data_IF_479371019713
#
_entry.id   IF_479371019713
#
_cell.length_a   1.000
_cell.length_b   1.000
_cell.length_c   1.000
_cell.angle_alpha   90.00
_cell.angle_beta   90.00
_cell.angle_gamma   90.00
#
_symmetry.space_group_name_H-M   'P 1'
#
loop_
_entity.id
_entity.type
_entity.pdbx_description
1 polymer ?
#
# COMPACT_ATOMS: atom_id res chain seq x y z
N UNK A 1 -64.95 -35.04 20.23
CA UNK A 1 -63.70 -34.78 20.63
C UNK A 1 -62.86 -33.97 19.75
N UNK A 2 -62.67 -32.63 19.50
CA UNK A 2 -61.99 -32.13 17.91
C UNK A 2 -60.84 -31.68 18.80
N UNK A 3 -59.64 -32.14 18.56
CA UNK A 3 -58.58 -31.61 18.34
C UNK A 3 -57.83 -30.27 17.74
N UNK A 4 -57.62 -29.59 17.94
CA UNK A 4 -56.80 -28.54 17.82
C UNK A 4 -55.56 -28.45 17.96
N UNK A 5 -55.06 -28.88 16.45
CA UNK A 5 -53.36 -28.56 16.46
C UNK A 5 -52.96 -27.29 16.02
N UNK A 6 -52.77 -26.71 16.86
CA UNK A 6 -51.72 -25.18 17.06
C UNK A 6 -50.43 -25.65 16.38
N UNK A 7 -50.55 -25.34 14.95
CA UNK A 7 -49.04 -25.76 14.48
C UNK A 7 -48.38 -23.87 14.60
N UNK A 8 -47.33 -23.94 15.19
CA UNK A 8 -46.42 -22.33 15.73
C UNK A 8 -46.02 -22.42 14.52
N UNK A 9 -46.21 -21.68 13.71
CA UNK A 9 -44.67 -21.56 12.16
C UNK A 9 -44.04 -20.55 13.47
N UNK A 10 -43.01 -21.40 13.57
CA UNK A 10 -41.15 -20.25 14.18
C UNK A 10 -40.93 -19.47 12.83
N UNK A 11 -40.99 -18.26 12.28
CA UNK A 11 -40.67 -17.33 11.83
C UNK A 11 -39.10 -17.43 12.04
N UNK A 12 -38.24 -18.35 11.64
CA UNK A 12 -36.51 -18.20 11.99
C UNK A 12 -36.35 -17.14 11.05
N UNK A 13 -36.22 -15.66 11.63
CA UNK A 13 -35.82 -14.33 11.11
C UNK A 13 -34.07 -14.32 10.57
N UNK A 14 -33.66 -15.16 9.69
CA UNK A 14 -32.08 -15.50 9.75
C UNK A 14 -31.57 -13.67 9.58
N UNK A 15 -31.27 -13.45 10.59
CA UNK A 15 -30.37 -11.75 10.59
C UNK A 15 -29.47 -12.48 9.52
N UNK A 16 -29.71 -11.74 8.28
CA UNK A 16 -28.42 -11.72 7.47
C UNK A 16 -27.41 -10.58 8.03
N UNK A 17 -26.08 -10.82 8.94
CA UNK A 17 -25.50 -9.94 9.17
C UNK A 17 -24.68 -9.39 7.99
N UNK A 18 -24.83 -7.97 7.81
CA UNK A 18 -23.82 -7.78 6.31
C UNK A 18 -22.69 -8.03 6.57
N UNK A 19 -21.81 -9.17 6.42
CA UNK A 19 -20.16 -9.02 6.65
C UNK A 19 -20.06 -7.31 5.43
N UNK A 20 -19.51 -6.77 6.15
CA UNK A 20 -18.60 -5.90 5.92
C UNK A 20 -16.93 -6.22 5.41
N UNK A 21 -16.72 -7.13 4.62
CA UNK A 21 -15.77 -7.03 4.02
C UNK A 21 -15.08 -5.64 3.60
N UNK A 22 -14.01 -5.09 4.64
CA UNK A 22 -12.96 -4.73 3.87
C UNK A 22 -12.61 -4.47 2.61
N UNK A 23 -11.98 -3.41 2.24
CA UNK A 23 -11.47 -3.29 0.86
C UNK A 23 -10.52 -4.25 0.35
N UNK A 24 -10.58 -5.51 -0.13
CA UNK A 24 -8.93 -6.04 -0.30
C UNK A 24 -7.48 -5.43 -0.38
N UNK A 25 -6.80 -5.81 -0.28
CA UNK A 25 -5.16 -5.06 -0.89
C UNK A 25 -5.28 -4.99 -2.27
N UNK A 26 -4.94 -3.94 -2.59
CA UNK A 26 -4.88 -3.64 -4.47
C UNK A 26 -3.41 -3.29 -4.14
N UNK A 27 -2.80 -3.47 -5.55
CA UNK A 27 -1.55 -3.31 -6.14
C UNK A 27 -1.67 -2.07 -6.58
N UNK A 28 -0.30 -1.03 -6.11
CA UNK A 28 -0.56 0.39 -6.63
C UNK A 28 0.70 0.28 -7.58
N UNK A 29 1.53 -0.71 -7.06
CA UNK A 29 3.02 -0.57 -8.76
C UNK A 29 3.89 -1.54 -8.49
N UNK A 30 4.32 -1.93 -8.94
CA UNK A 30 5.68 -3.15 -8.69
C UNK A 30 6.97 -2.13 -9.04
N UNK A 31 7.96 -2.59 -8.53
CA UNK A 31 9.09 -2.37 -8.50
C UNK A 31 10.84 -2.93 -8.59
N UNK A 32 11.44 -2.92 -9.54
CA UNK A 32 12.78 -3.83 -8.87
C UNK A 32 13.84 -2.43 -8.18
N UNK A 33 14.24 -3.08 -7.06
CA UNK A 33 15.12 -1.88 -6.09
C UNK A 33 16.51 -2.84 -6.02
N UNK A 34 17.33 -2.07 -7.32
CA UNK A 34 19.11 -2.96 -7.28
C UNK A 34 19.85 -2.71 -5.98
N UNK A 35 19.33 -2.52 -4.78
CA UNK A 35 19.97 -2.13 -3.39
C UNK A 35 19.49 -2.72 -2.47
N UNK A 36 20.06 -2.82 -1.36
CA UNK A 36 19.82 -2.69 0.01
C UNK A 36 19.00 -1.12 0.66
N UNK A 37 18.13 -1.55 0.77
CA UNK A 37 17.40 -0.20 1.25
C UNK A 37 16.20 -0.21 2.78
N UNK A 38 16.78 0.85 3.43
CA UNK A 38 15.90 1.16 4.67
C UNK A 38 14.35 1.55 4.69
N UNK A 39 13.98 1.28 5.47
CA UNK A 39 12.14 1.60 5.68
C UNK A 39 11.92 1.15 6.97
N UNK A 40 11.52 2.18 7.72
CA UNK A 40 10.98 2.51 8.90
C UNK A 40 11.99 2.26 9.97
N UNK A 41 13.14 2.20 10.15
CA UNK A 41 14.53 1.47 10.86
C UNK A 41 14.91 -0.11 10.27
N UNK A 42 13.66 -0.55 9.79
CA UNK A 42 14.70 -1.83 8.76
C UNK A 42 15.23 -1.94 7.76
N UNK A 43 16.39 -3.12 7.52
CA UNK A 43 16.63 -3.14 6.62
C UNK A 43 16.03 -4.05 5.49
N UNK A 44 15.42 -3.50 4.04
CA UNK A 44 15.24 -4.70 2.79
C UNK A 44 16.15 -5.06 2.15
N UNK A 45 16.15 -6.13 1.79
CA UNK A 45 17.36 -6.66 0.82
C UNK A 45 16.64 -5.69 -0.63
N UNK A 46 17.62 -6.02 -1.68
CA UNK A 46 17.65 -5.92 -2.90
C UNK A 46 16.27 -6.81 -3.31
N UNK A 47 15.36 -6.10 -4.41
CA UNK A 47 14.60 -7.62 -5.21
C UNK A 47 13.34 -6.94 -5.49
N UNK A 48 12.39 -7.58 -6.38
CA UNK A 48 11.19 -6.47 -6.65
C UNK A 48 10.29 -6.82 -5.41
N UNK A 49 9.47 -5.68 -5.32
CA UNK A 49 8.93 -5.18 -4.34
C UNK A 49 7.33 -4.60 -5.39
N UNK A 50 6.44 -5.61 -4.65
CA UNK A 50 4.77 -4.35 -5.16
C UNK A 50 4.71 -3.33 -3.82
N UNK A 51 3.83 -2.68 -4.16
CA UNK A 51 3.68 -1.91 -3.27
C UNK A 51 2.14 -1.67 -3.16
N UNK A 52 1.22 -1.95 -2.34
CA UNK A 52 -0.40 -1.95 -2.30
C UNK A 52 -0.75 -1.00 -1.09
N UNK A 53 -2.20 -0.91 -1.26
CA UNK A 53 -3.15 -0.05 -0.88
C UNK A 53 -2.81 -1.56 0.70
N UNK A 54 -2.76 -0.86 1.46
CA UNK A 54 -3.16 -1.71 2.07
C UNK A 54 -5.24 -2.13 2.91
N UNK A 55 -5.18 -3.06 3.48
CA UNK A 55 -6.80 -3.74 3.76
C UNK A 55 -7.45 -2.94 4.59
N UNK A 56 -8.59 -2.27 4.07
CA UNK A 56 -9.62 -1.21 5.57
C UNK A 56 -8.70 0.51 4.34
N UNK A 57 -8.46 0.36 3.84
CA UNK A 57 -7.47 1.95 3.32
C UNK A 57 -8.18 2.38 2.35
N UNK A 58 -8.88 3.87 2.30
CA UNK A 58 -9.93 4.19 1.34
C UNK A 58 -8.41 4.68 0.03
N UNK A 59 -8.91 5.06 -1.22
CA UNK A 59 -8.79 5.45 -2.19
C UNK A 59 -8.00 6.73 -1.58
N UNK A 60 -7.31 7.23 -1.84
CA UNK A 60 -6.64 8.50 -1.67
C UNK A 60 -6.46 9.18 -0.50
N UNK A 61 -6.75 8.15 0.55
CA UNK A 61 -6.88 8.31 2.64
C UNK A 61 -6.13 7.54 3.25
N UNK A 62 -5.02 6.87 2.48
CA UNK A 62 -4.19 5.98 2.96
C UNK A 62 -3.25 6.61 3.96
N UNK A 63 -3.14 5.80 5.18
CA UNK A 63 -2.66 6.46 6.03
C UNK A 63 -1.05 5.37 6.35
N UNK A 64 -1.26 4.59 5.49
CA UNK A 64 -0.08 3.32 5.76
C UNK A 64 -0.17 2.83 4.25
N UNK A 65 0.99 2.25 3.74
CA UNK A 65 1.21 1.35 2.26
C UNK A 65 1.70 0.38 3.13
N UNK A 66 2.14 -0.89 2.14
CA UNK A 66 1.88 -2.08 2.17
C UNK A 66 3.20 -2.73 1.37
N UNK A 67 4.06 -3.41 1.71
CA UNK A 67 5.58 -2.96 0.68
C UNK A 67 5.78 -4.66 1.05
N UNK A 68 5.57 -5.16 -0.04
CA UNK A 68 6.04 -7.02 -0.51
C UNK A 68 6.80 -7.27 -1.17
N UNK A 69 7.72 -7.93 -0.41
CA UNK A 69 8.83 -8.52 -1.39
C UNK A 69 8.31 -9.47 -2.42
N UNK A 70 8.23 -9.80 -3.45
CA UNK A 70 7.80 -10.46 -4.13
C UNK A 70 8.36 -12.21 -4.22
N UNK A 71 9.48 -12.20 -3.80
CA UNK A 71 10.76 -13.70 -3.53
C UNK A 71 10.36 -13.96 -2.08
N UNK A 72 10.12 -13.69 -1.07
CA UNK A 72 9.78 -13.76 -0.07
C UNK A 72 8.73 -14.03 0.93
N UNK A 73 7.41 -13.07 -0.07
CA UNK A 73 6.25 -12.92 0.08
C UNK A 73 6.29 -12.21 1.71
N UNK A 74 7.45 -11.81 2.46
CA UNK A 74 7.32 -10.96 3.89
C UNK A 74 6.94 -9.43 3.05
N UNK A 75 5.84 -8.95 4.12
CA UNK A 75 5.04 -7.24 3.93
C UNK A 75 5.87 -6.71 5.28
N UNK A 76 5.85 -5.60 4.53
CA UNK A 76 6.00 -4.06 5.97
C UNK A 76 5.01 -3.02 5.80
N UNK A 77 4.50 -2.38 6.56
CA UNK A 77 4.11 -1.37 6.78
C UNK A 77 4.91 -0.32 6.56
N UNK A 78 4.38 0.18 5.66
CA UNK A 78 4.83 2.15 5.26
C UNK A 78 3.99 2.88 5.86
N UNK A 79 3.70 4.05 7.11
CA UNK A 79 3.49 5.25 7.08
C UNK A 79 3.49 5.68 5.56
N UNK A 80 2.25 6.55 5.31
CA UNK A 80 1.76 7.33 4.55
C UNK A 80 2.33 9.12 5.22
N UNK A 81 3.44 10.17 5.23
CA UNK A 81 3.03 11.11 6.15
C UNK A 81 2.27 12.12 5.18
N UNK A 82 2.58 11.89 3.78
CA UNK A 82 1.55 13.27 2.92
C UNK A 82 1.69 12.40 1.88
N UNK A 83 0.29 13.27 1.10
CA UNK A 83 0.06 12.85 -0.48
C UNK A 83 0.86 13.73 -1.21
N UNK A 84 1.36 13.45 -2.50
CA UNK A 84 2.25 14.44 -2.90
C UNK A 84 1.39 14.49 -4.45
N UNK A 85 1.07 16.05 -5.10
CA UNK A 85 0.21 16.10 -6.36
C UNK A 85 1.48 16.15 -7.36
N UNK A 86 0.91 15.22 -8.87
CA UNK A 86 1.75 15.16 -9.58
C UNK A 86 1.68 16.67 -10.51
N UNK A 87 2.72 17.09 -10.90
CA UNK A 87 2.97 18.17 -11.29
C UNK A 87 2.92 18.39 -12.76
N UNK A 88 3.47 17.32 -13.57
CA UNK A 88 3.22 17.37 -14.72
C UNK A 88 2.26 16.14 -15.46
N UNK A 89 0.92 16.28 -15.53
CA UNK A 89 -0.04 15.29 -15.76
C UNK A 89 0.48 14.82 -17.23
N UNK A 90 0.70 15.51 -18.16
CA UNK A 90 1.05 14.81 -19.44
C UNK A 90 2.19 13.89 -19.76
N UNK A 91 2.96 13.40 -18.55
CA UNK A 91 4.23 12.70 -18.97
C UNK A 91 3.42 11.26 -18.44
N UNK A 92 3.36 10.28 -18.86
CA UNK A 92 3.42 9.01 -18.38
C UNK A 92 4.38 8.39 -17.95
N UNK A 93 4.50 7.76 -16.70
CA UNK A 93 5.80 7.41 -16.13
C UNK A 93 5.09 5.82 -16.06
N UNK A 94 6.19 4.78 -15.41
CA UNK A 94 6.23 3.63 -14.71
C UNK A 94 6.16 4.41 -13.33
N UNK A 95 5.94 2.89 -12.92
CA UNK A 95 5.78 3.11 -10.84
C UNK A 95 7.48 3.72 -10.91
N UNK A 96 7.54 4.65 -9.98
CA UNK A 96 8.55 4.66 -9.37
C UNK A 96 8.60 5.10 -8.03
N UNK A 97 9.90 4.70 -7.03
CA UNK A 97 10.35 5.00 -6.15
C UNK A 97 11.47 5.78 -5.87
N UNK A 98 11.47 6.87 -5.04
CA UNK A 98 12.42 7.80 -4.46
C UNK A 98 13.42 7.83 -3.18
N UNK A 99 14.52 7.39 -3.25
CA UNK A 99 15.36 7.00 -1.72
C UNK A 99 15.90 8.09 -1.50
N UNK A 100 16.17 8.40 -0.39
CA UNK A 100 17.54 9.74 0.25
C UNK A 100 18.81 8.80 0.38
N UNK A 101 20.04 9.37 0.24
CA UNK A 101 20.68 8.58 0.52
C UNK A 101 21.53 9.36 1.16
N UNK A 102 22.25 8.86 2.61
CA UNK A 102 22.62 9.43 3.59
C UNK A 102 24.12 8.19 3.77
N UNK A 103 25.37 8.71 3.22
CA UNK A 103 26.42 8.12 3.75
C UNK A 103 26.24 7.03 2.45
N UNK A 104 26.47 5.77 3.15
CA UNK A 104 26.36 4.49 2.56
C UNK A 104 24.84 3.92 2.31
N UNK A 105 23.69 4.36 2.94
CA UNK A 105 22.33 4.06 3.00
C UNK A 105 21.74 4.81 2.38
N UNK A 106 20.49 4.30 1.96
CA UNK A 106 19.33 4.42 0.89
C UNK A 106 17.88 4.17 1.84
N UNK A 107 17.30 5.02 2.30
CA UNK A 107 16.23 5.34 2.82
C UNK A 107 14.79 5.64 1.59
N UNK A 108 13.90 4.72 1.42
CA UNK A 108 12.88 5.02 1.32
C UNK A 108 12.20 6.29 1.50
N UNK A 109 11.88 7.03 0.52
CA UNK A 109 11.79 8.47 0.72
C UNK A 109 10.09 8.34 0.18
N UNK A 110 9.60 8.59 -1.13
CA UNK A 110 8.46 8.62 -1.65
C UNK A 110 8.43 7.45 -2.79
N UNK A 111 6.96 6.85 -2.95
CA UNK A 111 6.23 5.82 -4.19
C UNK A 111 5.35 6.78 -4.70
N UNK A 112 5.61 6.38 -6.30
CA UNK A 112 4.73 6.97 -7.69
C UNK A 112 4.23 6.22 -7.93
N UNK A 113 2.96 6.02 -7.90
CA UNK A 113 2.00 5.03 -8.86
C UNK A 113 2.57 4.85 -10.40
N UNK A 114 2.17 4.22 -11.25
CA UNK A 114 2.39 4.39 -12.52
C UNK A 114 1.42 5.35 -13.12
N UNK A 115 1.59 5.91 -14.26
CA UNK A 115 0.60 6.94 -14.86
C UNK A 115 0.62 8.42 -14.02
N UNK A 116 -0.77 8.99 -14.31
CA UNK A 116 -0.60 10.45 -13.69
C UNK A 116 -0.74 10.75 -12.12
N UNK A 117 -0.94 9.65 -11.69
CA UNK A 117 -1.61 9.16 -10.02
C UNK A 117 -0.42 10.12 -8.94
N UNK A 118 -1.12 10.64 -7.89
CA UNK A 118 -0.43 11.29 -6.66
C UNK A 118 0.33 10.28 -6.28
N UNK A 119 1.67 10.89 -5.81
CA UNK A 119 2.64 10.00 -4.88
C UNK A 119 2.24 10.31 -3.92
N UNK A 120 2.96 9.18 -2.84
CA UNK A 120 3.61 9.26 -1.47
C UNK A 120 5.11 9.92 -0.82
N UNK A 121 4.26 9.96 0.45
CA UNK A 121 6.03 10.90 1.11
C UNK A 121 5.72 9.97 2.21
N UNK A 122 6.93 9.20 2.24
CA UNK A 122 7.35 7.95 2.99
C UNK A 122 7.87 7.96 3.61
N UNK A 123 9.15 8.71 3.89
CA UNK A 123 10.10 9.22 4.35
C UNK A 123 10.79 10.58 4.54
N UNK A 124 11.10 11.23 5.57
CA UNK A 124 11.91 12.25 5.52
C UNK A 124 13.24 12.36 6.47
N UNK A 125 14.33 12.59 5.44
CA UNK A 125 15.78 12.92 6.23
C UNK A 125 16.18 14.26 6.49
N UNK A 126 16.33 14.63 7.47
CA UNK A 126 16.66 16.03 7.64
C UNK A 126 18.16 16.41 7.19
N UNK A 127 19.14 15.18 6.87
CA UNK A 127 20.27 15.22 6.55
C UNK A 127 20.70 15.97 4.55
N UNK A 128 21.74 16.06 4.40
CA UNK A 128 22.00 16.67 3.10
C UNK A 128 21.85 15.36 2.35
N UNK A 129 21.12 15.14 1.45
CA UNK A 129 20.28 14.09 0.92
C UNK A 129 20.35 14.12 -0.54
N UNK A 130 20.76 13.13 -1.46
CA UNK A 130 21.00 12.92 -2.63
C UNK A 130 19.58 12.00 -2.90
N UNK A 131 18.62 12.48 -3.41
CA UNK A 131 17.60 12.04 -4.01
C UNK A 131 17.92 10.69 -5.44
N UNK A 132 17.30 9.53 -5.22
CA UNK A 132 18.01 8.69 -6.41
C UNK A 132 16.28 7.98 -6.95
N UNK A 133 16.46 7.78 -7.96
CA UNK A 133 14.79 7.44 -8.60
C UNK A 133 15.29 6.20 -9.30
N UNK A 134 14.13 5.25 -9.04
CA UNK A 134 14.38 3.94 -9.47
C UNK A 134 13.03 4.11 -10.22
N UNK A 135 12.77 3.56 -11.37
CA UNK A 135 11.80 3.61 -12.23
C UNK A 135 11.27 2.51 -12.70
N UNK A 136 10.07 1.84 -13.04
CA UNK A 136 10.02 0.81 -14.15
C UNK A 136 9.77 1.33 -15.33
N UNK A 137 10.50 0.83 -16.44
CA UNK A 137 9.84 0.71 -17.80
C UNK A 137 9.37 0.13 -18.30
#
# INVERSE_FOLDING_TARGET
MKSRVAIALSFITILAVPFAYGQPAQVLGSVNIPFKFMVAKKEMPAGKYEVLRAEGEAEGQESRLLLRNWQTKTSTYVPVIERLAETDPSQKHGARVVFDTVGDQKFLSEFWPADNADGYLLGINKKEQKHEVVEQK
#
